data_IF_131599723040
#
_entry.id   IF_131599723040
#
_cell.length_a   1.000
_cell.length_b   1.000
_cell.length_c   1.000
_cell.angle_alpha   90.00
_cell.angle_beta   90.00
_cell.angle_gamma   90.00
#
_symmetry.space_group_name_H-M   'P 1'
#
loop_
_entity.id
_entity.type
_entity.pdbx_description
1 polymer ?
#
# COMPACT_ATOMS: atom_id res chain seq x y z
N UNK A 1 -15.23 6.70 -10.91
CA UNK A 1 -13.45 6.94 -10.79
C UNK A 1 -13.32 8.07 -10.66
N UNK A 2 -11.77 7.72 -10.39
CA UNK A 2 -11.36 9.24 -9.49
C UNK A 2 -9.70 9.04 -9.89
N UNK A 3 -9.21 10.11 -10.95
CA UNK A 3 -7.23 10.04 -11.04
C UNK A 3 -6.80 8.45 -12.19
N UNK A 4 -7.93 8.30 -12.73
CA UNK A 4 -7.62 6.98 -13.30
C UNK A 4 -6.83 7.29 -14.97
N UNK A 5 -7.44 8.57 -15.28
CA UNK A 5 -6.74 8.70 -16.45
C UNK A 5 -5.07 8.92 -16.47
N UNK A 6 -4.02 8.07 -16.10
CA UNK A 6 -2.77 8.10 -16.36
C UNK A 6 -2.15 8.83 -17.54
N UNK A 7 -2.75 9.48 -18.58
CA UNK A 7 -2.28 10.47 -19.10
C UNK A 7 -2.21 12.07 -18.54
N UNK A 8 -3.03 12.07 -17.51
CA UNK A 8 -3.05 13.32 -16.99
C UNK A 8 -1.79 13.55 -16.13
N UNK A 9 -1.67 14.53 -15.22
CA UNK A 9 -0.66 15.13 -14.26
C UNK A 9 -1.79 14.94 -13.16
N UNK A 10 -1.58 14.40 -12.43
CA UNK A 10 -2.39 14.54 -10.52
C UNK A 10 -1.21 15.26 -9.44
N UNK A 11 -1.40 16.16 -8.89
CA UNK A 11 -0.72 16.80 -7.71
C UNK A 11 -1.82 16.49 -6.54
N UNK A 12 -1.40 16.12 -5.50
CA UNK A 12 -2.70 15.50 -4.02
C UNK A 12 -2.06 16.45 -3.00
N UNK A 13 -2.46 17.57 -2.19
CA UNK A 13 -1.94 17.43 -1.13
C UNK A 13 -2.75 16.73 -0.12
N UNK A 14 -1.98 15.57 0.48
CA UNK A 14 -2.78 14.56 1.59
C UNK A 14 -2.91 15.53 2.73
N UNK A 15 -2.60 16.36 2.76
CA UNK A 15 -2.61 17.09 4.21
C UNK A 15 -4.31 17.83 4.02
N UNK A 16 -4.56 18.18 3.30
CA UNK A 16 -5.73 19.17 3.17
C UNK A 16 -6.35 18.16 2.69
N UNK A 17 -6.73 16.78 2.33
CA UNK A 17 -7.79 16.07 1.98
C UNK A 17 -8.33 15.32 2.89
N UNK A 18 -9.99 15.13 3.28
CA UNK A 18 -10.36 14.79 4.12
C UNK A 18 -10.32 13.23 4.29
N UNK A 19 -10.16 12.61 5.92
CA UNK A 19 -10.66 11.38 5.64
C UNK A 19 -11.65 10.68 4.95
N UNK A 20 -11.71 9.86 4.45
CA UNK A 20 -12.74 8.65 4.56
C UNK A 20 -13.15 7.89 5.21
N UNK A 21 -13.75 7.27 5.75
CA UNK A 21 -14.42 6.02 6.44
C UNK A 21 -14.29 4.97 5.79
N UNK A 22 -13.52 3.76 6.05
CA UNK A 22 -13.31 2.35 5.05
C UNK A 22 -14.71 1.32 5.65
N UNK A 23 -15.33 0.94 4.89
CA UNK A 23 -16.10 0.17 5.43
C UNK A 23 -15.72 -1.15 6.62
N UNK A 24 -14.35 -0.83 7.31
CA UNK A 24 -14.13 -1.54 7.97
C UNK A 24 -13.70 -0.45 9.28
N UNK A 25 -14.19 -1.15 10.93
CA UNK A 25 -13.82 -0.27 11.90
C UNK A 25 -12.88 0.19 12.49
N UNK A 26 -12.48 1.52 12.79
CA UNK A 26 -11.10 1.88 13.14
C UNK A 26 -10.08 1.90 11.75
N UNK A 27 -10.29 1.94 10.43
CA UNK A 27 -9.61 2.07 9.23
C UNK A 27 -10.67 3.39 8.18
N UNK A 28 -9.56 4.30 8.21
CA UNK A 28 -9.22 5.36 7.22
C UNK A 28 -9.13 5.49 5.78
N UNK A 29 -9.57 6.12 4.85
CA UNK A 29 -8.72 6.51 3.38
C UNK A 29 -9.12 7.37 3.16
N UNK A 30 -7.76 7.99 2.29
CA UNK A 30 -7.50 8.86 1.57
C UNK A 30 -7.32 8.21 0.28
N UNK A 31 -8.47 8.73 -0.72
CA UNK A 31 -8.11 8.17 -1.82
C UNK A 31 -7.43 8.93 -2.58
N UNK A 32 -6.00 7.96 -3.46
CA UNK A 32 -5.61 9.28 -4.60
C UNK A 32 -5.57 8.77 -5.81
N UNK A 33 -5.92 7.63 -6.20
CA UNK A 33 -6.63 7.17 -7.48
C UNK A 33 -7.55 5.46 -7.33
N UNK A 34 -8.76 5.85 -8.07
CA UNK A 34 -9.53 4.47 -7.81
C UNK A 34 -10.59 4.59 -8.97
N UNK A 35 -10.61 2.85 -9.58
CA UNK A 35 -11.60 2.56 -10.40
C UNK A 35 -12.72 2.70 -9.72
N UNK A 36 -13.28 2.10 -8.83
CA UNK A 36 -14.88 2.01 -8.20
C UNK A 36 -14.57 1.72 -6.92
N UNK A 37 -15.57 1.99 -5.86
CA UNK A 37 -15.56 2.42 -4.68
C UNK A 37 -14.85 0.66 -3.91
N UNK A 38 -15.21 -0.23 -4.14
CA UNK A 38 -14.41 -1.42 -3.38
C UNK A 38 -13.79 -2.34 -4.58
N UNK A 39 -14.13 -1.77 -5.60
CA UNK A 39 -12.98 -2.85 -6.99
C UNK A 39 -12.24 -2.37 -7.80
N UNK A 40 -11.54 -2.92 -8.60
CA UNK A 40 -10.56 -3.09 -8.99
C UNK A 40 -9.36 -1.53 -8.51
N UNK A 41 -8.20 -1.00 -9.53
CA UNK A 41 -7.30 -0.56 -9.34
C UNK A 41 -7.66 0.57 -7.76
N UNK A 42 -6.71 0.34 -7.18
CA UNK A 42 -6.95 1.54 -6.11
C UNK A 42 -5.66 2.12 -5.42
N UNK A 43 -5.34 2.94 -5.24
CA UNK A 43 -4.35 3.81 -4.54
C UNK A 43 -4.57 4.89 -3.50
N UNK A 44 -3.87 4.39 -1.97
CA UNK A 44 -4.72 5.43 -1.15
C UNK A 44 -3.58 5.29 0.00
N UNK A 45 -3.68 6.59 0.72
CA UNK A 45 -3.27 6.61 2.20
C UNK A 45 -4.45 6.14 3.23
N UNK A 46 -3.56 4.88 4.20
CA UNK A 46 -4.84 4.37 4.79
C UNK A 46 -4.18 4.65 5.91
N UNK A 47 -5.35 5.06 7.11
CA UNK A 47 -4.72 5.11 8.92
C UNK A 47 -5.29 3.77 9.16
N UNK A 48 -5.00 2.97 10.35
CA UNK A 48 -5.17 2.16 11.00
C UNK A 48 -5.51 3.17 12.30
N UNK A 49 -6.35 2.89 13.09
CA UNK A 49 -6.02 3.40 14.56
C UNK A 49 -5.54 2.63 15.05
N UNK A 50 -5.38 2.80 16.50
CA UNK A 50 -4.50 1.88 17.66
C UNK A 50 -5.72 0.73 17.42
N UNK A 51 -5.17 -0.12 17.85
CA UNK A 51 -5.78 -1.72 18.12
C UNK A 51 -6.93 -2.06 16.90
N UNK A 52 -6.81 -1.70 15.61
CA UNK A 52 -7.73 -1.93 13.99
C UNK A 52 -6.97 -3.34 13.84
N UNK A 53 -7.99 -4.08 13.01
CA UNK A 53 -7.80 -5.30 12.85
C UNK A 53 -9.13 -5.78 11.86
N UNK A 54 -8.31 -6.44 11.26
CA UNK A 54 -8.97 -7.38 10.00
C UNK A 54 -9.34 -8.76 10.16
N UNK A 55 -10.33 -9.59 9.69
CA UNK A 55 -10.54 -10.87 9.37
C UNK A 55 -9.50 -11.14 8.24
N UNK A 56 -8.92 -12.66 8.33
CA UNK A 56 -8.43 -12.82 7.27
C UNK A 56 -9.25 -12.88 5.65
N UNK A 57 -8.53 -12.11 5.10
CA UNK A 57 -8.79 -12.12 3.11
C UNK A 57 -7.64 -11.77 2.35
N UNK A 58 -8.20 -11.64 1.77
CA UNK A 58 -7.10 -11.73 -0.03
C UNK A 58 -7.79 -10.63 -0.70
N UNK A 59 -6.66 -10.45 -1.48
CA UNK A 59 -7.03 -9.54 -2.54
C UNK A 59 -6.59 -9.85 -4.02
N UNK A 60 -7.65 -10.06 -4.93
CA UNK A 60 -7.67 -10.62 -6.07
C UNK A 60 -6.64 -10.62 -6.94
N UNK A 61 -5.89 -9.36 -7.51
CA UNK A 61 -5.17 -8.80 -7.87
C UNK A 61 -3.84 -8.64 -7.18
N UNK A 62 -3.77 -8.86 -5.98
CA UNK A 62 -2.37 -8.29 -4.91
C UNK A 62 -2.59 -7.28 -4.55
N UNK A 63 -1.77 -6.72 -3.96
CA UNK A 63 -1.61 -5.77 -2.56
C UNK A 63 -0.01 -5.66 -2.71
N UNK A 64 0.13 -3.99 -2.75
CA UNK A 64 1.37 -3.61 -2.28
C UNK A 64 1.33 -2.40 -1.10
N UNK A 65 1.93 -2.23 -0.26
CA UNK A 65 2.08 -1.57 1.38
C UNK A 65 4.26 -1.26 1.28
N UNK A 66 3.52 0.22 1.51
CA UNK A 66 4.23 1.47 2.36
C UNK A 66 3.98 1.52 3.44
N UNK A 67 4.64 1.42 4.62
CA UNK A 67 4.44 1.61 5.83
C UNK A 67 5.45 3.16 5.73
N UNK A 68 4.11 4.00 6.36
CA UNK A 68 4.83 5.18 6.37
C UNK A 68 4.68 5.89 7.68
N UNK A 69 4.09 5.42 8.47
CA UNK A 69 4.29 5.93 10.42
C UNK A 69 3.87 4.61 11.12
N UNK A 70 4.27 4.26 12.13
CA UNK A 70 3.95 3.18 12.75
C UNK A 70 4.21 1.83 12.82
N UNK A 71 3.21 0.67 12.98
CA UNK A 71 3.60 -0.37 12.64
C UNK A 71 2.44 -1.06 12.09
N UNK A 72 2.86 -2.11 10.61
CA UNK A 72 1.61 -2.72 10.60
C UNK A 72 1.91 -4.14 10.54
N UNK A 73 1.31 -5.01 11.20
CA UNK A 73 1.30 -6.62 11.54
C UNK A 73 0.27 -7.37 10.99
N UNK A 74 0.52 -8.27 10.95
CA UNK A 74 0.04 -9.44 9.73
C UNK A 74 0.73 -11.01 10.59
N UNK A 75 0.21 -12.43 10.24
CA UNK A 75 0.78 -13.24 10.84
C UNK A 75 1.87 -13.78 10.41
N UNK A 76 2.35 -12.60 9.43
CA UNK A 76 4.23 -13.32 9.03
C UNK A 76 5.18 -11.92 9.80
N UNK A 77 4.37 -11.23 10.42
CA UNK A 77 5.80 -10.23 11.08
C UNK A 77 4.55 -9.64 11.49
N UNK A 78 5.85 -8.07 12.47
CA UNK A 78 5.59 -7.02 12.33
C UNK A 78 6.51 -5.72 11.55
N UNK A 79 5.69 -4.74 10.59
CA UNK A 79 6.28 -4.51 9.65
C UNK A 79 6.27 -2.50 10.28
N UNK A 80 7.64 -2.26 10.56
CA UNK A 80 7.71 -0.72 11.09
C UNK A 80 7.82 -0.17 10.02
N UNK A 81 7.46 1.57 10.31
CA UNK A 81 7.95 2.58 9.04
C UNK A 81 8.95 2.00 7.55
N UNK A 82 8.80 2.37 6.69
CA UNK A 82 10.36 2.08 5.74
C UNK A 82 9.79 0.84 5.54
N UNK A 83 8.95 -0.01 5.86
CA UNK A 83 8.82 -1.54 5.32
C UNK A 83 7.76 -1.58 4.27
N UNK A 84 8.00 -2.32 2.98
CA UNK A 84 7.82 -2.19 1.81
C UNK A 84 7.36 -3.64 1.41
N UNK A 85 6.15 -4.21 1.39
CA UNK A 85 5.68 -5.46 1.08
C UNK A 85 4.70 -5.35 0.14
N UNK A 86 4.83 -6.46 -1.02
CA UNK A 86 4.36 -6.87 -2.15
C UNK A 86 3.67 -8.27 -1.82
N UNK A 87 2.69 -8.41 -1.61
CA UNK A 87 1.33 -9.51 -1.15
C UNK A 87 0.94 -10.29 -3.00
N UNK A 88 1.18 -10.81 -3.24
CA UNK A 88 0.44 -11.22 -4.60
C UNK A 88 -0.87 -12.03 -4.37
N UNK A 89 -1.45 -11.89 -5.86
CA UNK A 89 -2.70 -12.87 -5.67
C UNK A 89 -2.71 -13.86 -5.19
N UNK A 90 -4.09 -14.21 -4.19
CA UNK A 90 -4.02 -15.84 -3.30
C UNK A 90 -3.03 -15.67 -2.15
N UNK A 91 -2.13 -14.45 -1.90
CA UNK A 91 -1.86 -14.23 -0.31
C UNK A 91 -3.14 -14.11 0.34
N UNK A 92 -3.02 -14.70 1.53
CA UNK A 92 -4.45 -14.53 2.90
C UNK A 92 -3.16 -14.13 3.45
N UNK A 93 -4.01 -12.82 4.15
CA UNK A 93 -3.49 -12.38 5.47
C UNK A 93 -4.78 -11.93 6.45
N UNK A 94 -4.34 -11.75 7.66
CA UNK A 94 -5.38 -10.50 8.87
C UNK A 94 -4.71 -9.57 9.30
N UNK A 95 -4.45 -8.44 8.66
CA UNK A 95 -3.71 -7.37 8.89
C UNK A 95 -4.07 -6.70 10.56
N UNK A 96 -3.72 -6.33 11.46
CA UNK A 96 -3.20 -5.44 12.53
C UNK A 96 -2.65 -4.35 12.75
N UNK A 97 -3.08 -3.50 13.37
CA UNK A 97 -1.93 -2.00 13.67
C UNK A 97 -2.08 -2.10 15.43
N UNK A 98 -1.28 -2.55 16.66
CA UNK A 98 -1.40 -2.29 18.26
C UNK A 98 -1.49 -1.19 18.06
N UNK A 99 -0.56 -0.68 17.67
CA UNK A 99 -0.49 1.35 18.10
C UNK A 99 -0.90 2.18 17.28
N UNK A 100 -1.81 1.39 16.13
CA UNK A 100 -2.04 2.45 14.78
C UNK A 100 -0.53 2.39 13.78
N UNK A 101 -0.82 2.60 12.33
CA UNK A 101 -0.46 3.35 11.49
C UNK A 101 -0.68 4.14 10.65
N UNK A 102 -0.24 4.27 9.53
CA UNK A 102 0.11 5.08 8.24
C UNK A 102 0.92 4.46 6.71
N UNK A 103 -0.15 4.10 5.94
CA UNK A 103 0.50 3.34 4.99
C UNK A 103 -0.01 3.98 3.39
N UNK A 104 1.06 3.32 1.95
CA UNK A 104 0.33 3.90 1.24
C UNK A 104 0.23 2.54 0.74
N UNK A 105 -0.86 2.20 0.31
CA UNK A 105 -1.63 1.17 -0.25
C UNK A 105 -2.09 0.94 -1.81
N UNK A 106 -1.35 0.11 -2.67
CA UNK A 106 -1.68 -0.04 -3.94
C UNK A 106 -2.35 -1.50 -4.16
N UNK A 107 -3.71 -1.56 -4.57
CA UNK A 107 -4.67 -2.85 -4.55
C UNK A 107 -4.67 -3.03 -6.32
N UNK A 108 -4.62 -4.39 -6.52
CA UNK A 108 -4.96 -4.96 -7.66
C UNK A 108 -4.06 -4.59 -8.94
N UNK A 109 -2.78 -4.38 -8.38
CA UNK A 109 -2.32 -3.76 -9.82
C UNK A 109 -0.98 -5.06 -10.40
N UNK A 110 -1.39 -5.86 -9.75
CA UNK A 110 -0.30 -6.99 -10.46
C UNK A 110 -0.15 -7.68 -11.71
N UNK A 111 0.61 -7.40 -12.00
CA UNK A 111 1.10 -8.00 -13.55
C UNK A 111 0.02 -9.71 -13.62
N UNK A 112 -0.42 -9.84 -14.72
CA UNK A 112 -1.06 -11.39 -14.76
C UNK A 112 0.41 -12.35 -14.23
N UNK A 113 0.21 -13.58 -13.86
CA UNK A 113 1.17 -14.47 -13.31
C UNK A 113 2.61 -14.00 -12.67
N UNK A 114 2.24 -12.67 -12.19
CA UNK A 114 3.43 -12.09 -11.09
C UNK A 114 3.01 -12.53 -9.96
N UNK A 115 3.90 -13.45 -9.30
CA UNK A 115 3.28 -14.20 -7.64
C UNK A 115 4.30 -13.82 -6.73
N UNK A 116 5.44 -13.02 -6.96
CA UNK A 116 6.14 -12.95 -6.33
C UNK A 116 6.12 -12.15 -4.87
N UNK A 117 6.24 -12.74 -3.73
CA UNK A 117 5.98 -12.27 -2.20
C UNK A 117 7.49 -11.04 -2.20
N UNK A 118 7.29 -9.92 -1.88
CA UNK A 118 8.57 -9.26 -1.64
C UNK A 118 8.27 -8.99 -0.02
N UNK A 119 9.32 -8.65 0.83
CA UNK A 119 9.22 -7.54 2.09
C UNK A 119 10.71 -7.23 2.13
N UNK A 120 10.76 -6.08 2.45
CA UNK A 120 12.26 -5.41 2.69
C UNK A 120 11.98 -4.24 3.16
N UNK A 121 13.00 -3.86 4.16
CA UNK A 121 13.04 -2.87 4.79
C UNK A 121 13.81 -1.95 3.74
N UNK A 122 12.91 -0.88 3.65
CA UNK A 122 13.60 0.06 2.35
C UNK A 122 14.71 1.23 3.05
N UNK A 123 14.74 1.53 4.42
CA UNK A 123 15.94 1.82 5.05
C UNK A 123 17.40 1.33 5.44
N UNK A 124 17.35 -0.08 4.79
CA UNK A 124 17.90 -0.28 4.61
C UNK A 124 18.51 -0.68 2.73
N UNK A 125 18.01 -0.76 2.29
CA UNK A 125 17.99 -0.88 0.50
C UNK A 125 19.03 0.27 -0.28
N UNK A 126 19.91 -0.13 -0.72
CA UNK A 126 20.81 0.92 -1.53
C UNK A 126 20.02 1.56 -2.53
N UNK A 127 20.08 3.25 -2.65
CA UNK A 127 19.97 3.78 -3.50
C UNK A 127 21.05 3.76 -4.95
N UNK A 128 20.42 3.91 -5.46
CA UNK A 128 21.30 3.57 -7.62
C UNK A 128 20.61 5.07 -7.95
N UNK A 129 22.20 5.15 -8.51
CA UNK A 129 22.02 6.19 -9.82
C UNK A 129 21.21 5.98 -10.46
N UNK A 130 20.14 7.45 -10.31
CA UNK A 130 19.30 6.87 -11.68
C UNK A 130 18.93 8.09 -12.79
N UNK A 131 18.41 8.43 -13.85
CA UNK A 131 18.46 9.71 -15.27
C UNK A 131 18.33 10.93 -14.01
N UNK A 132 19.21 11.91 -14.86
CA UNK A 132 18.93 13.39 -14.55
C UNK A 132 19.32 13.77 -13.34
N UNK A 133 20.18 12.82 -12.50
CA UNK A 133 20.96 13.34 -11.60
C UNK A 133 19.75 12.93 -10.08
N UNK A 134 18.79 12.11 -10.51
CA UNK A 134 17.82 11.50 -9.55
C UNK A 134 18.52 10.05 -8.79
N UNK A 135 18.23 9.47 -7.44
CA UNK A 135 18.89 8.44 -7.41
C UNK A 135 17.25 7.48 -7.30
N UNK A 136 17.30 6.31 -7.57
CA UNK A 136 16.22 5.45 -7.48
C UNK A 136 16.73 4.13 -6.66
N UNK A 137 15.70 3.64 -5.67
CA UNK A 137 15.68 2.46 -5.00
C UNK A 137 14.95 1.78 -5.72
N UNK A 138 14.87 0.38 -6.78
CA UNK A 138 14.32 -0.62 -6.71
C UNK A 138 13.89 -1.43 -5.81
N UNK A 139 12.44 -1.62 -5.82
CA UNK A 139 11.59 -2.72 -4.57
C UNK A 139 11.48 -3.72 -5.19
N UNK A 140 11.07 -3.79 -6.49
CA UNK A 140 10.93 -5.60 -7.71
C UNK A 140 10.92 -5.21 -8.79
N UNK A 141 11.14 -5.87 -9.37
CA UNK A 141 11.51 -5.80 -10.61
C UNK A 141 10.25 -7.36 -11.69
N UNK A 142 9.83 -7.60 -12.09
CA UNK A 142 9.07 -8.57 -13.01
C UNK A 142 8.94 -8.37 -14.44
N UNK A 143 9.65 -9.37 -15.14
CA UNK A 143 9.95 -9.80 -16.36
C UNK A 143 8.98 -10.32 -17.40
#
# INVERSE_FOLDING_TARGET
MLNMDFSQNVVINTTEQAWVVSPLAGVWRKPLAREDAERGHATSIVKYEAGASFTSHEHPLGEEILVLEGTFSDETGDYSAGSYLRNPPGFSHAPCSKEGCLLLVKLHQFLPNDTQRVCISTQTQPWRQGIGGLEVMPLHEFE
#
